data_IF_091758921771
#
_entry.id   IF_091758921771
#
_cell.length_a   1.000
_cell.length_b   1.000
_cell.length_c   1.000
_cell.angle_alpha   90.00
_cell.angle_beta   90.00
_cell.angle_gamma   90.00
#
_symmetry.space_group_name_H-M   'P 1'
#
loop_
_entity.id
_entity.type
_entity.pdbx_description
1 polymer ?
#
# COMPACT_ATOMS: atom_id res chain seq x y z
N UNK A 1 38.53 -12.57 -0.18
CA UNK A 1 37.52 -12.83 -0.17
C UNK A 1 37.19 -11.62 0.95
N UNK A 2 35.94 -10.86 1.07
CA UNK A 2 35.13 -9.88 1.98
C UNK A 2 34.40 -9.95 1.53
N UNK A 3 33.36 -9.94 2.42
CA UNK A 3 31.79 -10.31 3.04
C UNK A 3 30.68 -9.20 2.34
N UNK A 4 29.90 -9.55 1.53
CA UNK A 4 28.94 -8.92 0.75
C UNK A 4 28.15 -8.61 1.94
N UNK A 5 27.88 -7.23 3.06
CA UNK A 5 27.54 -6.94 4.11
C UNK A 5 25.82 -6.76 3.26
N UNK A 6 25.33 -7.39 2.55
CA UNK A 6 23.68 -7.41 2.28
C UNK A 6 23.16 -7.72 3.01
N UNK A 7 22.22 -7.15 4.50
CA UNK A 7 21.05 -8.06 5.05
C UNK A 7 20.18 -8.55 3.94
N UNK A 8 19.85 -9.92 4.43
CA UNK A 8 19.04 -11.17 3.48
C UNK A 8 17.95 -9.67 3.53
N UNK A 9 17.27 -9.59 2.15
CA UNK A 9 16.17 -9.34 1.84
C UNK A 9 15.27 -10.32 2.65
N UNK A 10 14.47 -9.91 3.92
CA UNK A 10 13.47 -10.76 4.20
C UNK A 10 11.92 -10.33 3.43
N UNK A 11 12.22 -12.04 2.60
CA UNK A 11 11.43 -12.49 1.76
C UNK A 11 10.03 -11.47 1.64
N UNK A 12 9.88 -11.05 0.53
CA UNK A 12 8.48 -10.55 0.36
C UNK A 12 7.68 -11.31 1.36
N UNK A 13 7.55 -12.92 1.14
CA UNK A 13 7.21 -13.67 1.88
C UNK A 13 6.51 -13.50 3.30
N UNK A 14 7.40 -13.00 4.51
CA UNK A 14 7.55 -12.45 5.49
C UNK A 14 6.53 -11.33 5.57
N UNK A 15 5.61 -10.94 4.21
CA UNK A 15 4.45 -9.90 4.80
C UNK A 15 3.68 -10.53 4.67
N UNK A 16 2.90 -11.58 5.00
CA UNK A 16 1.84 -11.94 5.23
C UNK A 16 0.84 -11.04 4.95
N UNK A 17 0.29 -10.88 4.10
CA UNK A 17 -0.80 -9.33 3.79
C UNK A 17 -2.19 -9.88 4.24
N UNK A 18 -2.36 -8.87 4.55
CA UNK A 18 -4.28 -9.26 5.26
C UNK A 18 -5.50 -9.72 4.08
N UNK A 19 -4.52 -10.65 3.18
CA UNK A 19 -5.64 -11.04 2.14
C UNK A 19 -5.72 -10.24 1.13
N UNK A 20 -5.63 -10.38 -0.53
CA UNK A 20 -5.98 -9.33 -1.28
C UNK A 20 -7.30 -8.09 -0.90
N UNK A 21 -6.82 -6.89 -0.75
CA UNK A 21 -7.93 -5.88 -0.82
C UNK A 21 -8.97 -6.13 -1.79
N UNK A 22 -10.35 -6.20 -0.65
CA UNK A 22 -11.53 -5.67 -1.76
C UNK A 22 -12.87 -5.05 -0.86
N UNK A 23 -13.69 -4.63 -1.41
CA UNK A 23 -14.63 -3.82 -0.85
C UNK A 23 -15.44 -3.97 0.41
N UNK A 24 -15.55 -5.59 0.78
CA UNK A 24 -15.41 -5.88 2.15
C UNK A 24 -14.89 -6.27 3.07
N UNK A 25 -13.91 -6.39 2.43
CA UNK A 25 -12.38 -6.28 3.61
C UNK A 25 -11.60 -4.71 3.88
N UNK A 26 -11.70 -3.87 2.89
CA UNK A 26 -11.00 -2.78 2.86
C UNK A 26 -10.28 -2.19 4.24
N UNK A 27 -11.72 -1.99 4.95
CA UNK A 27 -11.54 -1.33 6.26
C UNK A 27 -10.37 -2.11 7.40
N UNK A 28 -10.70 -3.51 7.39
CA UNK A 28 -9.54 -3.97 8.29
C UNK A 28 -8.66 -4.56 8.02
N UNK A 29 -8.52 -4.75 5.98
CA UNK A 29 -7.32 -4.91 5.65
C UNK A 29 -6.10 -3.60 5.41
N UNK A 30 -6.58 -2.00 5.22
CA UNK A 30 -6.40 -1.16 5.61
C UNK A 30 -5.21 -0.73 6.60
N UNK A 31 -6.18 -1.59 7.96
CA UNK A 31 -5.24 -1.40 9.08
C UNK A 31 -3.93 -2.38 8.89
N UNK A 32 -4.58 -3.73 9.12
CA UNK A 32 -3.49 -4.55 9.01
C UNK A 32 -2.14 -4.17 7.63
N UNK A 33 -2.30 -3.61 6.77
CA UNK A 33 -1.21 -3.16 5.83
C UNK A 33 -0.46 -1.83 6.52
N UNK A 34 -1.41 -1.25 7.35
CA UNK A 34 -0.58 0.20 8.15
C UNK A 34 0.44 -0.33 9.60
N UNK A 35 0.00 -1.42 10.07
CA UNK A 35 0.82 -1.70 10.98
C UNK A 35 1.69 -2.61 10.92
N UNK A 36 1.63 -3.84 9.68
CA UNK A 36 2.71 -4.18 9.27
C UNK A 36 3.66 -3.70 8.93
N UNK A 37 3.54 -2.16 8.40
CA UNK A 37 4.55 -1.24 7.43
C UNK A 37 5.16 -0.83 8.84
N UNK A 38 4.11 -0.50 10.03
CA UNK A 38 4.70 0.00 11.38
C UNK A 38 5.80 -0.77 12.10
N UNK A 39 5.51 -1.70 12.04
CA UNK A 39 6.67 -3.10 12.62
C UNK A 39 8.03 -2.81 12.29
N UNK A 40 8.05 -2.38 11.00
CA UNK A 40 9.44 -2.43 9.91
C UNK A 40 9.62 -0.96 9.53
N UNK A 41 9.21 -0.06 10.81
CA UNK A 41 9.15 1.99 10.62
C UNK A 41 9.53 2.15 8.72
N UNK A 42 7.87 1.93 8.09
CA UNK A 42 8.15 1.86 6.91
C UNK A 42 6.52 2.85 6.84
N UNK A 43 5.66 2.64 7.87
CA UNK A 43 4.45 3.39 7.88
C UNK A 43 4.84 4.77 7.15
N UNK A 44 5.87 5.20 7.76
CA UNK A 44 5.43 7.17 7.22
C UNK A 44 5.61 7.23 5.66
N UNK A 45 6.25 6.41 5.19
CA UNK A 45 5.89 6.05 3.79
C UNK A 45 5.10 6.02 2.61
N UNK A 46 4.03 5.48 3.58
CA UNK A 46 2.42 5.24 3.26
C UNK A 46 1.58 6.32 3.52
N UNK A 47 1.81 6.96 4.28
CA UNK A 47 1.22 7.99 4.96
C UNK A 47 1.51 9.53 4.95
N UNK A 48 2.93 9.73 4.89
CA UNK A 48 2.87 11.26 4.70
C UNK A 48 3.82 11.62 2.92
N UNK A 49 3.55 12.91 3.28
CA UNK A 49 4.13 13.13 1.55
C UNK A 49 5.49 13.17 1.31
N UNK A 50 5.90 12.62 0.53
CA UNK A 50 7.40 12.44 -0.06
C UNK A 50 8.50 13.49 0.65
N UNK A 51 7.58 14.60 -0.27
CA UNK A 51 8.27 15.83 0.01
C UNK A 51 8.71 16.00 2.05
N UNK A 52 8.38 15.23 2.84
CA UNK A 52 8.09 15.58 3.88
C UNK A 52 9.26 14.66 5.20
N UNK A 53 9.94 13.32 4.25
CA UNK A 53 10.52 12.46 4.36
C UNK A 53 11.42 11.90 3.26
N UNK A 54 11.77 12.57 2.24
CA UNK A 54 12.48 12.31 1.19
C UNK A 54 14.06 12.57 2.07
N UNK A 55 14.05 13.08 2.54
CA UNK A 55 15.60 13.98 3.14
C UNK A 55 16.22 12.81 4.10
N UNK A 56 15.50 11.70 4.72
CA UNK A 56 15.77 10.43 5.00
C UNK A 56 16.68 9.76 4.04
N UNK A 57 17.77 9.14 4.02
CA UNK A 57 18.86 8.71 3.87
C UNK A 57 18.81 7.78 2.93
N UNK A 58 17.47 6.59 3.75
CA UNK A 58 16.78 5.29 3.36
C UNK A 58 15.82 5.64 2.51
N UNK A 59 14.85 6.58 2.59
CA UNK A 59 13.51 6.45 1.91
C UNK A 59 13.63 5.78 0.06
N UNK A 60 14.57 6.20 -0.59
CA UNK A 60 14.50 5.44 -1.80
C UNK A 60 14.67 4.05 -2.00
N UNK A 61 15.73 3.69 -0.91
CA UNK A 61 15.82 2.00 -0.69
C UNK A 61 14.32 1.43 0.31
N UNK A 62 13.20 1.71 0.62
CA UNK A 62 12.61 1.69 1.37
C UNK A 62 11.15 1.95 0.89
N UNK A 63 11.17 2.52 -0.36
CA UNK A 63 9.69 3.33 -1.27
C UNK A 63 9.37 1.57 -2.10
N UNK A 64 10.71 1.47 -2.69
CA UNK A 64 10.62 0.04 -3.41
C UNK A 64 9.66 -0.76 -2.78
N UNK A 65 10.61 -1.03 -1.34
CA UNK A 65 9.82 -2.14 -0.68
C UNK A 65 8.39 -1.66 -0.46
N UNK A 66 7.99 -1.03 0.11
CA UNK A 66 6.50 0.07 0.32
C UNK A 66 5.21 -0.46 -0.57
N UNK A 67 6.62 0.03 -2.05
CA UNK A 67 5.38 -0.32 -3.74
C UNK A 67 4.71 -1.72 -3.55
N UNK A 68 5.76 -2.29 -3.58
CA UNK A 68 5.58 -3.91 -3.72
C UNK A 68 5.04 -4.46 -3.01
N UNK A 69 4.84 -4.11 -1.59
CA UNK A 69 4.25 -4.66 -0.62
C UNK A 69 2.68 -3.92 -0.88
N UNK A 70 1.91 -2.91 -1.06
CA UNK A 70 0.86 -2.69 -1.49
C UNK A 70 0.17 -3.16 -2.23
N UNK A 71 1.30 -3.65 -3.60
CA UNK A 71 1.09 -3.76 -4.76
C UNK A 71 0.55 -5.41 -4.61
N UNK A 72 0.92 -6.07 -3.91
CA UNK A 72 0.83 -7.86 -3.56
C UNK A 72 -0.33 -7.83 -2.78
N UNK A 73 -0.60 -7.01 -2.23
CA UNK A 73 -2.23 -6.80 -1.73
C UNK A 73 -3.47 -6.66 -2.88
N UNK A 74 -3.38 -6.27 -3.80
CA UNK A 74 -4.27 -5.61 -5.10
C UNK A 74 -4.04 -7.05 -5.55
N UNK A 75 -5.45 -7.90 -6.26
CA UNK A 75 -5.75 -8.83 -6.98
C UNK A 75 -5.54 -7.87 -8.70
N UNK A 76 -5.48 -8.79 -9.59
CA UNK A 76 -4.87 -8.66 -11.21
C UNK A 76 -6.06 -7.49 -11.81
N UNK A 77 -7.14 -7.22 -11.50
CA UNK A 77 -8.14 -6.34 -11.87
C UNK A 77 -8.07 -4.93 -11.32
N UNK A 78 -7.71 -5.03 -9.67
CA UNK A 78 -7.39 -3.96 -9.19
C UNK A 78 -5.71 -3.33 -9.50
N UNK A 79 -5.15 -4.32 -9.92
CA UNK A 79 -3.59 -4.00 -10.44
C UNK A 79 -3.86 -2.94 -11.73
N UNK A 80 -4.60 -3.44 -12.81
CA UNK A 80 -4.10 -3.15 -13.33
C UNK A 80 -5.28 -1.88 -13.40
N UNK A 81 -6.08 -1.68 -12.97
CA UNK A 81 -7.00 -0.57 -13.02
C UNK A 81 -6.43 0.93 -12.43
N UNK A 82 -5.58 0.36 -11.17
CA UNK A 82 -4.88 1.29 -10.05
C UNK A 82 -3.52 1.76 -10.15
N UNK A 83 -2.69 1.11 -10.64
CA UNK A 83 -1.68 0.72 -10.47
C UNK A 83 -1.24 1.92 -12.46
N UNK A 84 -0.27 2.89 -12.14
CA UNK A 84 0.15 3.64 -13.37
C UNK A 84 1.69 3.21 -13.20
N UNK A 85 2.19 2.52 -14.98
CA UNK A 85 3.75 2.68 -14.56
C UNK A 85 4.38 3.91 -14.23
N UNK A 86 3.91 4.97 -14.59
CA UNK A 86 3.81 6.06 -14.35
C UNK A 86 4.34 6.78 -12.82
N UNK A 87 3.85 5.75 -11.67
CA UNK A 87 3.49 6.50 -10.62
C UNK A 87 4.39 5.41 -9.49
N UNK A 88 5.50 5.07 -9.40
CA UNK A 88 6.18 4.46 -8.51
C UNK A 88 5.88 4.94 -7.12
N UNK A 89 5.29 6.08 -6.59
CA UNK A 89 5.46 6.34 -5.87
C UNK A 89 4.14 6.19 -4.61
N UNK A 90 4.61 4.93 -3.42
CA UNK A 90 3.64 4.44 -2.73
C UNK A 90 2.72 5.38 -2.15
N UNK A 91 3.15 6.57 -1.79
CA UNK A 91 2.10 7.75 -0.93
C UNK A 91 0.91 7.98 -1.86
N UNK A 92 0.89 7.76 -3.25
CA UNK A 92 -0.03 8.61 -4.46
C UNK A 92 -0.63 7.36 -4.57
N UNK A 93 -0.16 5.60 -4.89
CA UNK A 93 -0.36 4.87 -4.92
C UNK A 93 -1.76 4.60 -3.91
N UNK A 94 -1.53 4.54 -2.67
CA UNK A 94 -1.99 4.61 -1.57
C UNK A 94 -3.29 5.05 -1.47
N UNK A 95 -3.00 6.62 -1.77
CA UNK A 95 -4.03 7.62 -2.10
C UNK A 95 -5.42 7.16 -2.92
N UNK A 96 -4.64 6.67 -3.88
CA UNK A 96 -5.52 5.92 -5.01
C UNK A 96 -6.45 5.12 -5.02
N UNK A 97 -5.83 4.24 -3.88
CA UNK A 97 -6.24 3.29 -3.26
C UNK A 97 -7.48 3.38 -2.52
N UNK A 98 -7.18 4.10 -1.48
CA UNK A 98 -7.91 4.69 -0.24
C UNK A 98 -9.61 5.22 -0.64
N UNK A 99 -8.83 6.35 -2.08
CA UNK A 99 -10.46 7.14 -2.97
C UNK A 99 -11.17 5.77 -3.34
N UNK A 100 -10.76 4.99 -4.29
CA UNK A 100 -11.35 3.54 -4.81
C UNK A 100 -12.38 3.10 -3.98
N UNK A 101 -12.07 2.70 -3.15
CA UNK A 101 -12.72 1.82 -1.93
C UNK A 101 -13.54 2.54 -1.53
N UNK A 102 -13.27 4.03 -0.95
CA UNK A 102 -14.04 4.88 -0.62
C UNK A 102 -15.45 5.56 -1.43
N UNK A 103 -14.76 5.69 -2.25
CA UNK A 103 -15.78 5.68 -3.62
C UNK A 103 -16.77 4.44 -3.97
N UNK A 104 -16.40 3.24 -4.06
CA UNK A 104 -16.94 2.40 -3.87
C UNK A 104 -18.11 1.86 -2.59
N UNK A 105 -17.81 2.45 -1.30
CA UNK A 105 -18.52 2.04 -0.45
C UNK A 105 -19.62 3.17 -0.46
N UNK A 106 -19.27 4.71 -0.60
CA UNK A 106 -20.18 5.71 -0.62
C UNK A 106 -21.41 5.40 -2.18
N UNK A 107 -20.79 5.15 -3.06
CA UNK A 107 -22.16 4.51 -4.05
C UNK A 107 -22.98 3.27 -3.58
N UNK A 108 -22.62 2.65 -2.90
CA UNK A 108 -23.06 1.40 -2.41
C UNK A 108 -24.26 1.82 -1.55
N UNK A 109 -24.01 2.80 -0.28
CA UNK A 109 -24.92 3.80 0.28
C UNK A 109 -25.82 4.36 -0.60
N UNK A 110 -25.33 5.35 -1.73
CA UNK A 110 -26.18 6.00 -2.46
C UNK A 110 -27.33 5.15 -3.30
N UNK A 111 -26.69 3.97 -3.73
CA UNK A 111 -27.85 2.68 -3.94
C UNK A 111 -29.05 1.71 -3.42
N UNK A 112 -28.39 2.29 -1.80
CA UNK A 112 -29.58 1.53 -1.05
C UNK A 112 -30.31 2.50 -0.08
N UNK A 113 -30.06 3.60 0.01
CA UNK A 113 -30.49 5.11 0.09
C UNK A 113 -30.97 5.95 -0.30
N UNK A 114 -30.57 5.97 -1.82
CA UNK A 114 -31.18 7.28 -2.86
C UNK A 114 -31.89 6.28 -3.67
N UNK A 115 -32.63 5.09 -3.34
CA UNK A 115 -34.11 4.43 -4.19
C UNK A 115 -35.27 4.98 -3.24
N UNK A 116 -35.16 5.24 -1.90
CA UNK A 116 -36.22 5.99 -1.23
C UNK A 116 -37.30 6.97 -1.84
#
# INVERSE_FOLDING_TARGET
MNESLTPPISSLSDIQGVGKLSPFNFFTGQRGIVSSLGMRNLRDILIKPPSTIKANHNYFEKKDMVYYFIVGNLDDERYEKLVSEEDEEPYKLWSTIKEHYASSSGERLHHIFGNC
#
